data_IF_600927574507
#
_entry.id   IF_600927574507
#
_cell.length_a   1.000
_cell.length_b   1.000
_cell.length_c   1.000
_cell.angle_alpha   90.00
_cell.angle_beta   90.00
_cell.angle_gamma   90.00
#
_symmetry.space_group_name_H-M   'P 1'
#
loop_
_entity.id
_entity.type
_entity.pdbx_description
1 polymer ?
#
# COMPACT_ATOMS: atom_id res chain seq x y z
N UNK A 1 10.51 -20.17 -17.73
CA UNK A 1 9.76 -19.14 -17.38
C UNK A 1 8.10 -18.85 -18.12
N UNK A 2 7.75 -19.37 -19.33
CA UNK A 2 6.16 -19.26 -20.05
C UNK A 2 5.11 -20.44 -19.04
N UNK A 3 6.04 -21.34 -18.39
CA UNK A 3 5.15 -22.38 -18.29
C UNK A 3 4.52 -21.72 -16.47
N UNK A 4 5.64 -20.85 -15.90
CA UNK A 4 4.94 -19.90 -14.38
C UNK A 4 4.30 -18.94 -14.57
N UNK A 5 4.23 -18.41 -16.18
CA UNK A 5 2.76 -17.25 -16.32
C UNK A 5 1.30 -17.92 -16.50
N UNK A 6 1.49 -19.45 -17.00
CA UNK A 6 0.05 -19.93 -17.38
C UNK A 6 -0.42 -20.52 -16.48
N UNK A 7 0.26 -20.67 -15.05
CA UNK A 7 0.09 -21.34 -13.37
C UNK A 7 -0.47 -20.31 -12.41
N UNK A 8 -0.12 -18.38 -13.15
CA UNK A 8 -0.80 -17.75 -11.95
C UNK A 8 -1.83 -17.86 -11.77
N UNK A 9 -3.13 -18.27 -12.90
CA UNK A 9 -4.30 -18.17 -12.76
C UNK A 9 -4.78 -18.83 -11.83
N UNK A 10 -4.56 -19.27 -10.79
CA UNK A 10 -5.30 -20.40 -9.84
C UNK A 10 -3.92 -20.63 -8.24
N UNK A 11 -3.14 -19.85 -8.58
CA UNK A 11 -2.20 -20.28 -7.20
C UNK A 11 -1.82 -18.95 -6.96
N UNK A 12 -2.33 -18.88 -5.21
CA UNK A 12 -1.66 -17.45 -4.57
C UNK A 12 -0.35 -17.66 -3.56
N UNK A 13 0.84 -18.83 -4.11
CA UNK A 13 2.12 -18.61 -3.72
C UNK A 13 2.83 -19.67 -4.20
N UNK A 14 4.14 -18.95 -4.54
CA UNK A 14 5.02 -19.78 -4.77
C UNK A 14 5.89 -19.98 -4.19
N UNK A 15 6.77 -21.59 -4.06
CA UNK A 15 7.83 -22.31 -3.01
C UNK A 15 8.83 -22.30 -4.20
N UNK A 16 9.81 -22.02 -3.94
CA UNK A 16 11.32 -21.90 -4.62
C UNK A 16 11.76 -23.71 -3.77
N UNK A 17 12.14 -24.70 -4.72
CA UNK A 17 12.91 -25.84 -4.36
C UNK A 17 14.58 -25.42 -4.10
N UNK A 18 14.92 -26.13 -3.25
CA UNK A 18 14.74 -27.14 -2.21
C UNK A 18 14.03 -25.84 -0.76
N UNK A 19 12.45 -26.57 -0.84
CA UNK A 19 12.26 -25.74 0.56
C UNK A 19 12.09 -26.43 1.75
N UNK A 20 12.58 -25.52 2.75
CA UNK A 20 12.32 -25.83 4.48
C UNK A 20 11.34 -26.70 5.28
N UNK A 21 11.15 -27.47 6.08
CA UNK A 21 9.73 -28.30 6.41
C UNK A 21 9.14 -26.38 7.11
N UNK A 22 9.75 -25.60 7.79
CA UNK A 22 9.26 -24.73 8.51
C UNK A 22 8.45 -23.34 7.52
N UNK A 23 9.44 -23.29 6.18
CA UNK A 23 9.15 -22.30 5.63
C UNK A 23 7.54 -23.20 4.67
N UNK A 24 7.34 -24.19 4.25
CA UNK A 24 6.34 -25.00 3.69
C UNK A 24 4.90 -24.87 4.87
N UNK A 25 5.13 -25.30 5.75
CA UNK A 25 4.06 -25.13 7.08
C UNK A 25 3.77 -23.91 7.37
N UNK A 26 5.13 -22.66 7.35
CA UNK A 26 4.21 -21.28 7.43
C UNK A 26 3.59 -20.55 5.84
N UNK A 27 3.83 -21.44 5.02
CA UNK A 27 3.40 -20.87 3.68
C UNK A 27 1.83 -22.01 3.75
N UNK A 28 1.71 -22.73 4.24
CA UNK A 28 0.41 -23.57 4.21
C UNK A 28 -0.09 -23.25 5.32
N UNK A 29 0.00 -22.71 6.63
CA UNK A 29 -0.83 -21.71 7.60
C UNK A 29 -1.12 -20.59 6.90
N UNK A 30 -0.39 -19.83 6.22
CA UNK A 30 -1.05 -18.49 5.72
C UNK A 30 -2.11 -18.42 4.64
N UNK A 31 -1.88 -19.53 3.46
CA UNK A 31 -2.92 -20.31 2.77
C UNK A 31 -3.97 -20.53 3.22
N UNK A 32 -4.16 -21.74 4.46
CA UNK A 32 -5.44 -21.77 5.11
C UNK A 32 -6.14 -20.57 5.78
N UNK A 33 -5.16 -19.43 6.52
CA UNK A 33 -5.98 -18.51 7.07
C UNK A 33 -6.30 -17.56 5.78
N UNK A 34 -5.55 -17.47 5.03
CA UNK A 34 -6.34 -16.73 3.56
C UNK A 34 -7.85 -17.14 3.33
N UNK A 35 -7.77 -18.67 2.81
CA UNK A 35 -9.15 -19.31 2.37
C UNK A 35 -10.37 -19.39 2.99
N UNK A 36 -9.64 -19.03 4.92
CA UNK A 36 -10.60 -18.98 6.13
C UNK A 36 -11.12 -17.27 5.99
N UNK A 37 -10.13 -16.33 5.41
CA UNK A 37 -10.76 -14.98 5.21
C UNK A 37 -11.43 -14.91 4.62
N UNK A 38 -11.09 -15.42 3.27
CA UNK A 38 -12.05 -15.17 1.83
C UNK A 38 -13.46 -16.10 2.19
N UNK A 39 -13.31 -16.63 3.55
CA UNK A 39 -14.70 -17.32 3.51
C UNK A 39 -16.21 -16.68 2.78
N UNK A 40 -16.11 -15.38 2.94
CA UNK A 40 -17.59 -14.48 2.42
C UNK A 40 -17.46 -14.94 0.78
N UNK A 41 -18.46 -15.82 0.35
CA UNK A 41 -19.19 -15.91 -0.99
C UNK A 41 -19.02 -14.79 -2.20
N UNK A 42 -19.32 -13.39 -1.75
CA UNK A 42 -19.00 -11.85 -2.28
C UNK A 42 -17.47 -11.56 -2.20
N UNK A 43 -16.62 -11.94 -1.47
CA UNK A 43 -15.00 -11.47 -1.62
C UNK A 43 -14.24 -12.87 -2.93
N UNK A 44 -15.58 -13.79 -2.65
CA UNK A 44 -14.50 -14.93 -3.54
C UNK A 44 -14.89 -14.64 -5.33
N UNK A 45 -16.33 -14.00 -5.12
CA UNK A 45 -17.17 -13.24 -6.55
C UNK A 45 -15.90 -12.39 -6.82
N UNK A 46 -15.74 -11.56 -5.87
CA UNK A 46 -15.11 -10.46 -6.04
C UNK A 46 -13.90 -10.06 -6.44
N UNK A 47 -12.53 -11.30 -6.10
CA UNK A 47 -11.34 -11.42 -5.87
C UNK A 47 -11.04 -11.67 -7.75
N UNK A 48 -11.72 -12.42 -8.45
CA UNK A 48 -11.13 -13.06 -9.63
C UNK A 48 -11.11 -11.33 -10.81
N UNK A 49 -12.10 -10.80 -10.32
CA UNK A 49 -12.21 -9.39 -10.78
C UNK A 49 -10.88 -8.17 -10.74
N UNK A 50 -10.44 -8.53 -9.43
CA UNK A 50 -9.24 -7.43 -9.28
C UNK A 50 -7.59 -7.84 -9.51
N UNK A 51 -7.93 -7.58 -11.05
CA UNK A 51 -6.73 -7.79 -11.74
C UNK A 51 -5.29 -7.12 -11.72
N UNK A 52 -5.82 -6.20 -11.55
CA UNK A 52 -4.80 -4.51 -11.57
C UNK A 52 -4.73 -4.18 -9.82
N UNK A 53 -4.08 -4.77 -9.72
CA UNK A 53 -2.99 -4.99 -8.12
C UNK A 53 -1.65 -3.90 -8.18
N UNK A 54 -1.46 -2.79 -7.54
CA UNK A 54 -0.03 -1.94 -7.34
C UNK A 54 1.27 -2.93 -7.22
N UNK A 55 2.04 -2.88 -8.13
CA UNK A 55 2.97 -3.77 -7.72
C UNK A 55 4.20 -3.22 -6.71
N UNK A 56 5.27 -3.88 -5.74
CA UNK A 56 5.57 -3.30 -5.13
C UNK A 56 7.21 -3.04 -5.97
N UNK A 57 7.51 -1.66 -5.38
CA UNK A 57 8.84 -1.19 -6.68
C UNK A 57 10.08 -2.16 -6.21
N UNK A 58 10.69 -2.52 -7.21
CA UNK A 58 11.78 -3.11 -6.94
C UNK A 58 12.92 -2.40 -5.96
N UNK A 59 12.99 -0.95 -5.97
CA UNK A 59 13.72 -0.63 -4.77
C UNK A 59 13.12 -0.70 -3.94
N UNK A 60 11.88 -0.85 -3.47
CA UNK A 60 11.78 -0.86 -1.78
C UNK A 60 12.46 -2.67 -1.34
N UNK A 61 12.19 -3.62 -2.19
CA UNK A 61 13.31 -4.48 -1.82
C UNK A 61 14.93 -4.42 -1.41
N UNK A 62 15.02 -3.52 -2.33
CA UNK A 62 16.71 -2.88 -2.19
C UNK A 62 16.62 -2.47 -0.97
N UNK A 63 16.05 -1.33 -1.01
CA UNK A 63 15.93 -0.55 0.48
C UNK A 63 16.10 -1.78 1.71
N UNK A 64 14.95 -2.83 1.65
CA UNK A 64 15.13 -3.69 2.92
C UNK A 64 15.98 -4.37 2.97
N UNK A 65 16.90 -4.55 1.68
CA UNK A 65 18.00 -5.78 1.87
C UNK A 65 19.03 -4.83 2.45
N UNK A 66 18.90 -3.62 1.99
CA UNK A 66 20.26 -2.73 2.61
C UNK A 66 20.11 -2.52 4.25
N UNK A 67 19.04 -2.25 4.63
CA UNK A 67 18.57 -2.27 6.18
C UNK A 67 18.89 -3.14 7.02
N UNK A 68 18.90 -4.41 6.23
CA UNK A 68 19.52 -5.64 7.34
C UNK A 68 20.87 -6.09 7.07
N UNK A 69 21.54 -5.10 6.05
CA UNK A 69 22.83 -5.01 5.80
C UNK A 69 23.71 -4.59 6.64
N UNK A 70 25.02 -5.13 7.37
CA UNK A 70 26.15 -4.70 8.13
C UNK A 70 26.91 -3.18 7.55
N UNK A 71 26.64 -3.21 6.44
CA UNK A 71 26.92 -2.10 5.99
C UNK A 71 25.85 -0.58 5.24
N UNK A 72 25.14 -0.93 6.28
CA UNK A 72 24.37 0.24 6.43
C UNK A 72 24.70 1.96 6.77
N UNK A 73 24.24 2.65 5.91
CA UNK A 73 24.66 4.08 5.73
C UNK A 73 23.22 4.87 5.07
N UNK A 74 23.33 6.26 5.41
CA UNK A 74 22.05 7.03 4.82
C UNK A 74 22.61 7.08 3.36
N UNK A 75 23.69 7.70 2.83
CA UNK A 75 24.26 7.31 1.54
C UNK A 75 23.88 6.72 0.78
N UNK A 76 24.14 5.40 1.28
CA UNK A 76 23.79 4.19 0.12
C UNK A 76 22.27 3.54 0.12
N UNK A 77 21.37 4.60 0.91
CA UNK A 77 20.28 4.36 0.60
C UNK A 77 19.55 5.55 0.04
N UNK A 78 20.25 6.55 -0.02
CA UNK A 78 19.94 7.70 -1.58
C UNK A 78 20.43 6.96 -2.88
N UNK A 79 21.52 6.79 -2.48
CA UNK A 79 21.97 5.59 -3.74
C UNK A 79 20.79 5.00 -4.47
N UNK A 80 20.64 4.28 -3.62
CA UNK A 80 18.66 3.27 -4.04
C UNK A 80 18.35 4.05 -4.89
N UNK A 81 17.58 5.19 -3.86
CA UNK A 81 16.41 5.92 -4.33
C UNK A 81 16.82 6.65 -5.61
N UNK A 82 18.13 7.28 -5.56
CA UNK A 82 18.60 7.95 -6.79
C UNK A 82 19.07 7.07 -7.99
N UNK A 83 19.02 6.04 -8.11
CA UNK A 83 18.90 5.24 -9.37
C UNK A 83 18.02 5.04 -9.65
N UNK A 84 16.47 5.28 -9.16
CA UNK A 84 15.05 5.31 -9.86
C UNK A 84 14.85 6.65 -10.38
N UNK A 85 14.77 7.51 -11.18
CA UNK A 85 14.26 8.44 -11.68
C UNK A 85 13.01 8.81 -11.05
N UNK A 86 11.67 7.80 -11.44
CA UNK A 86 10.13 7.67 -10.85
C UNK A 86 10.25 7.59 -9.72
N UNK A 87 10.75 7.02 -9.31
CA UNK A 87 10.79 6.35 -7.57
C UNK A 87 11.27 8.15 -6.78
N UNK A 88 12.12 8.44 -7.40
CA UNK A 88 12.87 9.47 -6.82
C UNK A 88 11.61 10.88 -6.87
N UNK A 89 11.27 11.26 -8.37
CA UNK A 89 10.25 12.00 -8.59
C UNK A 89 8.89 11.95 -7.95
N UNK A 90 8.83 10.34 -7.60
CA UNK A 90 7.12 10.27 -6.54
C UNK A 90 7.32 10.76 -5.34
N UNK A 91 8.72 10.11 -4.97
CA UNK A 91 9.08 9.97 -3.62
C UNK A 91 8.77 11.73 -3.51
N UNK A 92 9.76 12.86 -4.14
CA UNK A 92 9.80 14.09 -3.55
C UNK A 92 8.65 14.75 -3.67
N UNK A 93 7.53 14.31 -4.60
CA UNK A 93 6.11 14.98 -4.95
C UNK A 93 5.20 14.58 -3.66
N UNK A 94 5.59 13.11 -3.01
CA UNK A 94 4.92 12.83 -1.30
C UNK A 94 5.30 13.77 -0.51
N UNK A 95 6.21 14.08 -0.25
CA UNK A 95 6.84 14.31 0.83
C UNK A 95 6.96 16.28 0.68
N UNK A 96 6.76 16.99 -0.63
CA UNK A 96 6.49 18.17 -0.61
C UNK A 96 4.72 18.09 -1.06
N UNK A 97 3.92 17.27 -0.66
CA UNK A 97 2.67 17.47 -0.73
C UNK A 97 2.15 18.13 0.51
N UNK A 98 0.74 18.60 0.65
CA UNK A 98 0.03 19.42 1.79
C UNK A 98 -0.23 18.44 3.29
N UNK A 99 0.61 17.31 2.88
CA UNK A 99 0.15 16.09 3.93
C UNK A 99 1.29 16.63 4.78
N UNK A 100 2.51 17.00 4.46
CA UNK A 100 3.83 17.17 5.40
C UNK A 100 3.99 18.42 5.84
N UNK A 101 3.24 19.28 4.88
CA UNK A 101 2.91 20.91 5.82
C UNK A 101 4.97 21.57 5.27
N UNK A 102 5.61 21.53 5.05
CA UNK A 102 7.08 21.66 4.69
C UNK A 102 7.05 23.43 4.18
N UNK A 103 7.91 23.98 5.21
CA UNK A 103 8.51 25.24 5.25
C UNK A 103 8.88 25.60 4.09
N UNK A 104 9.51 24.29 3.57
CA UNK A 104 10.44 24.47 2.20
C UNK A 104 10.22 23.71 1.12
N UNK A 105 10.34 23.61 0.23
CA UNK A 105 10.16 22.49 -0.85
C UNK A 105 11.59 21.66 -0.24
N UNK A 106 11.76 20.23 -0.12
CA UNK A 106 12.55 19.24 -0.81
C UNK A 106 12.86 19.00 -1.98
N UNK A 107 13.89 19.03 -2.38
CA UNK A 107 14.53 18.84 -3.95
C UNK A 107 15.49 17.16 -3.92
N UNK A 108 16.07 16.76 -2.92
CA UNK A 108 16.92 16.09 -2.79
C UNK A 108 16.24 15.01 -1.69
N UNK A 109 16.15 13.48 -2.44
CA UNK A 109 16.10 12.40 -1.35
C UNK A 109 16.88 11.86 -0.05
N UNK A 110 17.90 12.60 0.19
CA UNK A 110 18.85 12.43 1.04
C UNK A 110 18.02 13.28 1.75
N UNK A 111 17.74 14.66 1.94
CA UNK A 111 16.95 15.56 2.62
C UNK A 111 15.63 15.15 3.42
N UNK A 112 15.06 14.41 2.30
CA UNK A 112 13.93 13.50 2.63
C UNK A 112 14.02 12.61 3.95
N UNK A 113 15.13 11.64 3.33
CA UNK A 113 15.56 10.75 4.68
C UNK A 113 16.42 11.37 5.28
N UNK A 114 16.54 12.50 5.97
CA UNK A 114 17.61 13.00 6.54
C UNK A 114 16.41 13.55 7.48
N UNK A 115 15.27 14.26 6.70
CA UNK A 115 14.20 14.74 7.99
C UNK A 115 13.32 14.01 8.38
N UNK A 116 12.60 13.24 7.93
CA UNK A 116 11.29 11.68 8.21
C UNK A 116 12.01 10.42 8.98
N UNK A 117 13.50 10.34 8.19
CA UNK A 117 13.75 9.06 9.02
C UNK A 117 13.78 8.18 8.03
N UNK A 118 14.13 7.05 8.11
CA UNK A 118 14.64 6.16 7.26
C UNK A 118 13.15 4.81 7.46
N UNK A 119 12.76 4.72 8.34
CA UNK A 119 11.26 4.33 8.37
C UNK A 119 10.18 5.02 7.91
N UNK A 120 10.25 5.76 8.00
CA UNK A 120 9.08 6.89 7.07
C UNK A 120 9.19 6.84 6.01
N UNK A 121 10.28 7.57 5.27
CA UNK A 121 10.87 7.45 3.71
C UNK A 121 10.56 5.30 2.93
N UNK A 122 11.26 4.25 4.00
CA UNK A 122 10.54 2.83 3.49
C UNK A 122 9.27 3.03 3.03
N UNK A 123 8.41 3.25 3.78
CA UNK A 123 7.06 3.37 4.20
C UNK A 123 6.19 4.16 2.88
N UNK A 124 6.70 5.11 2.77
CA UNK A 124 6.52 6.04 1.57
C UNK A 124 6.72 5.02 0.33
N UNK A 125 7.83 4.95 0.02
CA UNK A 125 8.65 4.02 -1.10
C UNK A 125 7.98 2.81 -1.21
N UNK A 126 7.26 2.05 -0.34
CA UNK A 126 6.50 1.15 -0.33
C UNK A 126 4.87 1.47 -1.48
N UNK A 127 4.44 2.69 -0.74
CA UNK A 127 3.09 3.61 -1.40
C UNK A 127 3.26 4.13 -2.49
N UNK A 128 4.05 3.84 -3.11
CA UNK A 128 4.35 4.88 -4.32
C UNK A 128 3.42 4.49 -5.41
N UNK A 129 3.64 2.79 -5.90
CA UNK A 129 2.70 2.30 -6.83
C UNK A 129 1.21 3.02 -6.46
N UNK A 130 0.99 2.41 -4.81
CA UNK A 130 -0.83 2.78 -4.73
C UNK A 130 -1.44 4.03 -5.20
N UNK A 131 -0.49 4.85 -4.61
CA UNK A 131 -0.89 6.15 -4.56
C UNK A 131 -0.39 7.07 -5.94
N UNK A 132 0.21 5.89 -7.11
CA UNK A 132 0.09 6.61 -9.10
C UNK A 132 -1.32 7.18 -9.60
N UNK A 133 -1.65 8.32 -10.18
CA UNK A 133 -2.41 8.94 -10.59
C UNK A 133 -2.76 7.45 -11.70
N UNK A 134 -4.16 7.54 -11.83
CA UNK A 134 -4.76 6.21 -12.72
C UNK A 134 -6.26 6.77 -13.17
N UNK A 135 -5.81 6.68 -14.40
CA UNK A 135 -7.30 7.72 -15.34
C UNK A 135 -8.51 6.75 -14.60
N UNK A 136 -8.44 5.65 -14.64
CA UNK A 136 -9.92 4.76 -14.03
C UNK A 136 -10.22 5.00 -13.15
N UNK A 137 -8.98 5.33 -11.86
CA UNK A 137 -9.81 5.45 -10.39
C UNK A 137 -10.02 7.24 -10.40
N UNK A 138 -9.74 8.27 -11.14
CA UNK A 138 -10.07 9.43 -11.42
C UNK A 138 -11.79 9.28 -11.87
N UNK A 139 -11.81 8.40 -13.26
CA UNK A 139 -12.78 8.18 -13.80
C UNK A 139 -13.55 7.93 -12.40
N UNK A 140 -13.42 6.43 -11.72
CA UNK A 140 -14.20 6.23 -10.18
C UNK A 140 -14.51 7.31 -9.48
N UNK A 141 -14.37 8.49 -9.62
CA UNK A 141 -14.09 9.94 -8.27
C UNK A 141 -13.11 9.43 -6.96
N UNK A 142 -12.32 9.12 -7.68
CA UNK A 142 -10.95 8.42 -6.45
C UNK A 142 -10.13 9.41 -6.74
N UNK A 143 -9.79 10.20 -6.18
CA UNK A 143 -8.39 11.61 -6.49
C UNK A 143 -7.40 11.09 -5.32
N UNK A 144 -6.46 10.44 -5.83
CA UNK A 144 -5.15 9.76 -5.11
C UNK A 144 -4.37 10.71 -4.49
N UNK A 145 -4.54 12.14 -4.46
CA UNK A 145 -3.90 12.84 -3.81
C UNK A 145 -4.69 13.42 -2.96
N UNK A 146 -5.68 13.44 -2.69
CA UNK A 146 -7.06 13.52 -1.62
C UNK A 146 -7.19 12.09 -0.70
N UNK A 147 -6.72 11.17 -1.14
CA UNK A 147 -6.60 10.13 -0.45
C UNK A 147 -4.61 9.65 0.12
N UNK A 148 -4.13 10.23 -0.46
CA UNK A 148 -2.62 10.06 0.04
C UNK A 148 -2.93 11.41 0.72
N UNK A 149 -2.95 12.21 0.83
CA UNK A 149 -3.40 13.25 2.42
C UNK A 149 -4.20 12.57 3.48
N UNK A 150 -5.19 11.63 3.04
CA UNK A 150 -5.91 11.13 4.47
C UNK A 150 -4.96 10.12 4.87
N UNK A 151 -4.97 9.49 4.30
CA UNK A 151 -4.25 8.29 4.49
C UNK A 151 -2.81 8.41 5.48
N UNK A 152 -2.11 9.73 4.63
CA UNK A 152 -0.99 10.25 5.69
C UNK A 152 -1.32 10.59 6.91
N UNK A 153 -2.49 11.57 6.86
CA UNK A 153 -3.03 11.84 8.02
C UNK A 153 -2.98 11.13 9.18
N UNK A 154 -4.09 10.03 9.17
CA UNK A 154 -4.35 8.68 9.71
C UNK A 154 -3.31 8.18 10.35
N UNK A 155 -2.04 7.65 9.23
CA UNK A 155 -0.63 7.49 9.57
C UNK A 155 -0.17 7.53 10.60
N UNK A 156 -0.02 9.19 10.54
CA UNK A 156 0.79 10.07 11.74
C UNK A 156 0.23 9.78 13.14
N UNK A 157 -1.63 9.93 13.08
CA UNK A 157 -2.69 9.57 14.07
C UNK A 157 -2.11 8.55 14.88
N UNK A 158 -2.00 7.31 14.11
CA UNK A 158 -1.67 5.69 14.35
C UNK A 158 -0.68 5.73 15.05
N UNK A 159 0.42 6.56 14.59
CA UNK A 159 1.80 6.28 14.92
C UNK A 159 2.06 7.01 16.47
N UNK A 160 1.43 8.07 16.40
CA UNK A 160 1.38 9.20 18.07
C UNK A 160 0.92 8.42 18.85
N UNK A 161 -0.38 8.09 18.58
CA UNK A 161 -1.22 7.10 19.41
C UNK A 161 -0.26 6.19 19.96
N UNK A 162 -0.06 5.17 19.04
CA UNK A 162 0.54 3.68 19.52
C UNK A 162 1.67 4.41 20.43
N UNK A 163 2.84 5.58 19.69
CA UNK A 163 3.83 5.36 20.35
C UNK A 163 3.94 6.31 22.27
N UNK A 164 2.63 6.89 22.05
CA UNK A 164 2.02 7.72 23.70
C UNK A 164 1.74 6.24 24.22
N UNK A 165 0.90 5.48 23.78
CA UNK A 165 0.28 4.36 24.69
C UNK A 165 1.18 3.33 25.09
N UNK A 166 2.46 3.03 24.04
CA UNK A 166 3.17 2.08 24.40
C UNK A 166 4.57 2.05 24.65
N UNK A 167 4.98 3.45 24.00
CA UNK A 167 6.66 3.83 24.20
C UNK A 167 7.34 2.86 23.37
N UNK A 168 6.39 1.59 22.66
CA UNK A 168 7.05 0.84 21.45
C UNK A 168 7.30 1.63 20.41
N UNK A 169 8.50 2.35 19.50
CA UNK A 169 8.47 2.46 18.41
C UNK A 169 8.51 2.23 17.58
N UNK A 170 8.92 0.77 17.51
CA UNK A 170 8.60 -0.20 16.19
C UNK A 170 6.81 -0.73 15.94
N UNK A 171 6.52 -0.70 17.01
CA UNK A 171 4.76 -0.83 17.15
C UNK A 171 4.62 0.93 16.46
N UNK A 172 4.84 1.53 16.96
CA UNK A 172 4.39 2.97 16.76
C UNK A 172 4.52 3.19 14.81
N UNK A 173 5.74 2.57 14.59
CA UNK A 173 6.16 2.63 12.81
C UNK A 173 5.44 1.58 12.09
N UNK A 174 4.68 0.61 12.82
CA UNK A 174 4.06 -0.84 12.22
C UNK A 174 2.87 -0.21 11.55
N UNK A 175 2.35 0.98 12.79
CA UNK A 175 0.90 1.30 12.72
C UNK A 175 0.86 2.36 11.89
N UNK A 176 2.12 3.38 11.70
CA UNK A 176 2.11 4.37 10.67
C UNK A 176 2.07 3.64 9.29
N UNK A 177 2.86 2.53 8.97
CA UNK A 177 2.73 2.02 7.72
C UNK A 177 1.32 1.14 7.71
N UNK A 178 0.53 0.91 8.85
CA UNK A 178 -0.73 0.43 8.59
C UNK A 178 -1.87 1.43 8.07
N UNK A 179 -1.40 2.36 8.76
CA UNK A 179 -2.37 3.60 8.81
C UNK A 179 -2.25 4.18 6.80
N UNK A 180 -1.14 4.11 6.40
CA UNK A 180 -0.57 4.73 5.24
C UNK A 180 -1.55 3.59 4.19
N UNK A 181 -1.45 2.71 4.40
CA UNK A 181 -2.39 1.32 3.55
C UNK A 181 -3.74 0.90 4.03
N UNK A 182 -4.20 2.02 5.10
CA UNK A 182 -5.75 1.27 5.44
C UNK A 182 -7.19 1.29 4.19
N UNK A 183 -6.80 2.31 3.48
CA UNK A 183 -7.89 2.48 2.23
C UNK A 183 -7.06 2.25 0.60
N UNK A 184 -6.17 1.54 0.55
CA UNK A 184 -5.45 0.73 -0.56
C UNK A 184 -6.84 0.32 -1.41
N UNK A 185 -7.35 -0.29 -0.42
CA UNK A 185 -8.91 -1.11 -0.87
C UNK A 185 -9.46 0.28 -2.10
N UNK A 186 -9.46 1.01 -1.36
CA UNK A 186 -10.62 2.05 -2.57
C UNK A 186 -9.91 2.59 -3.77
N UNK A 187 -8.54 2.29 -4.11
CA UNK A 187 -7.68 2.96 -5.23
C UNK A 187 -8.17 1.02 -5.87
N UNK A 188 -7.73 -0.20 -5.40
CA UNK A 188 -7.95 -1.01 -6.09
C UNK A 188 -9.29 -1.51 -6.80
N UNK A 189 -9.92 -1.13 -5.67
CA UNK A 189 -11.75 -1.25 -6.36
C UNK A 189 -12.03 -0.01 -7.21
N UNK A 190 -11.43 1.09 -7.13
CA UNK A 190 -11.57 2.20 -8.47
C UNK A 190 -10.77 1.80 -9.62
N UNK A 191 -10.22 1.12 -9.55
CA UNK A 191 -8.61 0.47 -11.22
C UNK A 191 -9.32 -0.11 -11.66
N UNK A 192 -10.51 -1.37 -11.03
CA UNK A 192 -10.65 -2.59 -11.63
C UNK A 192 -11.94 -2.64 -12.14
N UNK A 193 -12.78 -1.98 -11.21
CA UNK A 193 -14.60 -1.38 -11.29
C UNK A 193 -14.99 -0.12 -11.35
N UNK A 194 -14.31 0.53 -12.40
CA UNK A 194 -14.23 2.44 -12.11
C UNK A 194 -15.93 2.62 -12.52
N UNK A 195 -16.67 2.50 -13.65
CA UNK A 195 -18.20 2.32 -13.35
C UNK A 195 -18.97 1.79 -12.32
N UNK A 196 -18.74 0.66 -11.80
CA UNK A 196 -19.61 0.39 -10.25
C UNK A 196 -18.84 1.21 -9.15
N UNK A 197 -17.88 1.70 -8.68
CA UNK A 197 -16.91 2.17 -7.71
C UNK A 197 -17.33 4.04 -8.42
N UNK A 198 -17.80 4.30 -9.64
CA UNK A 198 -17.95 5.45 -9.74
C UNK A 198 -19.74 5.78 -9.23
N UNK A 199 -20.52 4.55 -9.30
CA UNK A 199 -21.93 4.49 -9.07
C UNK A 199 -21.85 4.57 -7.15
N UNK A 200 -21.00 3.66 -6.61
CA UNK A 200 -21.24 3.60 -5.20
C UNK A 200 -20.83 5.06 -4.45
N UNK A 201 -19.49 5.94 -5.00
CA UNK A 201 -18.86 6.97 -4.63
C UNK A 201 -20.17 8.61 -4.90
N UNK A 202 -21.07 8.08 -5.72
CA UNK A 202 -21.61 9.20 -6.25
C UNK A 202 -22.84 8.91 -5.14
N UNK A 203 -23.65 7.39 -5.10
CA UNK A 203 -24.32 6.84 -3.75
C UNK A 203 -24.12 7.64 -2.34
N UNK A 204 -23.04 7.18 -2.10
CA UNK A 204 -22.57 7.50 -0.95
C UNK A 204 -22.79 9.19 -0.76
N UNK A 205 -22.13 9.92 -1.74
CA UNK A 205 -22.56 11.43 -1.51
C UNK A 205 -23.77 12.28 -1.15
N UNK A 206 -24.88 11.42 -2.46
CA UNK A 206 -26.19 11.89 -2.19
C UNK A 206 -27.08 11.65 -1.24
N UNK A 207 -26.73 10.27 -0.53
CA UNK A 207 -27.54 10.12 0.53
C UNK A 207 -27.22 9.95 1.89
N UNK A 208 -26.00 10.96 2.13
CA UNK A 208 -25.49 11.08 3.44
C UNK A 208 -25.05 9.60 4.15
N UNK A 209 -24.53 8.40 3.35
CA UNK A 209 -24.31 7.26 3.98
C UNK A 209 -22.81 7.18 3.79
N UNK A 210 -22.35 6.45 5.12
CA UNK A 210 -20.65 6.31 4.68
C UNK A 210 -20.51 5.20 3.34
N UNK A 211 -18.77 5.35 2.70
CA UNK A 211 -18.57 4.73 1.59
C UNK A 211 -18.86 3.35 1.79
N UNK A 212 -17.80 2.53 3.58
CA UNK A 212 -18.12 1.05 3.31
C UNK A 212 -19.91 1.10 3.59
N UNK A 213 -20.82 1.63 4.01
CA UNK A 213 -22.27 0.07 3.84
C UNK A 213 -22.57 0.66 2.12
N UNK A 214 -22.34 1.88 1.26
CA UNK A 214 -22.28 1.49 -0.30
C UNK A 214 -21.74 0.37 -0.55
N UNK A 215 -20.60 0.48 -0.48
CA UNK A 215 -19.68 -0.67 -1.27
C UNK A 215 -20.13 -2.07 -0.81
N UNK A 216 -20.68 -2.82 0.56
CA UNK A 216 -21.25 -3.36 1.27
C UNK A 216 -22.92 -3.73 1.00
N UNK A 217 -23.33 -2.84 0.42
CA UNK A 217 -24.72 -2.94 -0.14
C UNK A 217 -24.56 -2.87 -1.97
N UNK A 218 -23.82 -2.61 -2.66
CA UNK A 218 -23.49 -2.89 -4.19
C UNK A 218 -22.32 -4.21 -4.56
N UNK A 219 -21.41 -4.28 -3.61
CA UNK A 219 -20.24 -5.45 -3.99
C UNK A 219 -20.38 -6.54 -3.04
N UNK A 220 -21.42 -6.09 -2.13
CA UNK A 220 -21.28 -7.47 -0.64
C UNK A 220 -20.44 -7.72 0.39
N UNK A 221 -19.36 -6.86 -0.04
CA UNK A 221 -18.01 -6.75 0.30
C UNK A 221 -17.45 -5.05 0.63
N UNK A 222 -16.61 -4.44 2.02
CA UNK A 222 -16.09 -3.05 1.93
C UNK A 222 -14.85 -3.09 1.43
N UNK A 223 -13.98 -1.96 1.17
CA UNK A 223 -12.76 -1.93 1.21
C UNK A 223 -12.23 -2.31 1.85
N UNK A 224 -12.68 -2.40 3.85
CA UNK A 224 -11.92 -2.63 4.80
C UNK A 224 -11.80 -4.34 5.20
N UNK A 225 -12.82 -5.02 4.28
CA UNK A 225 -13.05 -6.33 4.08
C UNK A 225 -11.70 -7.40 3.37
#
# INVERSE_FOLDING_TARGET
QALLLEGIGGTHQFINRPVAPAELIATLQRGLALDAWLASDELRKLAPRLRRLPSLPSTYFELLKQLESSAFSLQSINEIIARDPAVTARLLQMVNSSAFALAQKITDPADAVALLGIETVKSLVLCLQVFSPSEDAQRAGVVPEDLWVHSFTVANFARQITASETGNVRLANDAFTAGLLHDVGRIVLAANLPQEYAAIVAAARGKSRSLQDEEAAQLGVAQSD
#
